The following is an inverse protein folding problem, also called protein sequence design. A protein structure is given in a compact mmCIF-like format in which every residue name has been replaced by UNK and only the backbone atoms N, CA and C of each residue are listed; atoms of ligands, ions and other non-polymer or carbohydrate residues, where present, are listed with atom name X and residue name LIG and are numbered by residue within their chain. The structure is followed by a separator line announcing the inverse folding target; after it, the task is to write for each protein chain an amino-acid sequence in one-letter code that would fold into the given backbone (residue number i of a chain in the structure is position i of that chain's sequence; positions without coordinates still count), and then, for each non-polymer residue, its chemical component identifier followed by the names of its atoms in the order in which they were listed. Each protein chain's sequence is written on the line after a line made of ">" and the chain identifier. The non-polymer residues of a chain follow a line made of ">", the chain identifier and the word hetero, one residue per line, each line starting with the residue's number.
data_IF_873529756617
#
_entry.id   IF_873529756617
#
_cell.length_a   1.000
_cell.length_b   1.000
_cell.length_c   1.000
_cell.angle_alpha   90.00
_cell.angle_beta   90.00
_cell.angle_gamma   90.00
#
_symmetry.space_group_name_H-M   'P 1'
#
loop_
_entity.id
_entity.type
_entity.pdbx_description
1 polymer ?
#
# COMPACT_ATOMS: atom_id res chain seq x y z
N UNK A 1 4.95 33.16 -9.62
CA UNK A 1 6.12 32.53 -8.26
C UNK A 1 5.24 32.16 -7.08
N UNK A 2 4.27 33.34 -6.92
CA UNK A 2 3.91 32.90 -4.86
C UNK A 2 2.92 31.72 -5.44
N UNK A 3 1.72 31.71 -6.42
CA UNK A 3 0.56 30.40 -6.50
C UNK A 3 1.13 29.45 -6.85
N UNK A 4 2.98 29.31 -7.20
CA UNK A 4 3.27 27.99 -7.92
C UNK A 4 4.09 27.16 -6.46
N UNK A 5 4.64 28.18 -6.09
CA UNK A 5 4.89 27.59 -4.32
C UNK A 5 4.22 27.11 -3.52
N UNK A 6 2.87 27.75 -3.57
CA UNK A 6 1.62 27.20 -2.90
C UNK A 6 1.21 25.91 -3.27
N UNK A 7 1.16 25.87 -4.85
CA UNK A 7 0.62 24.29 -5.27
C UNK A 7 2.36 22.80 -4.84
N UNK A 8 3.40 23.80 -4.61
CA UNK A 8 4.34 22.69 -4.60
C UNK A 8 4.57 22.66 -3.21
N UNK A 9 4.17 23.49 -2.24
CA UNK A 9 3.92 23.05 -0.80
C UNK A 9 2.57 22.32 -0.62
N UNK A 10 1.26 22.74 -1.04
CA UNK A 10 0.29 21.65 -0.95
C UNK A 10 0.80 19.98 -1.60
N UNK A 11 1.47 20.10 -2.56
CA UNK A 11 1.87 19.07 -3.24
C UNK A 11 2.36 18.22 -2.32
N UNK A 12 3.96 18.78 -1.92
CA UNK A 12 4.62 18.13 -0.59
C UNK A 12 3.53 18.18 0.40
N UNK A 13 3.12 18.26 1.15
CA UNK A 13 1.91 17.68 1.99
C UNK A 13 1.16 16.92 1.48
N UNK A 14 0.22 17.10 0.33
CA UNK A 14 0.00 15.05 0.05
C UNK A 14 0.82 14.18 0.04
N UNK A 15 1.76 14.41 -0.36
CA UNK A 15 2.52 13.40 -0.80
C UNK A 15 3.10 12.59 1.00
N UNK A 16 3.34 13.60 1.79
CA UNK A 16 3.78 13.37 3.39
C UNK A 16 2.71 12.57 3.65
N UNK A 17 1.33 13.16 3.76
CA UNK A 17 0.12 12.42 4.74
C UNK A 17 -0.12 11.01 3.89
N UNK A 18 0.05 10.94 2.29
CA UNK A 18 -0.02 9.04 2.04
C UNK A 18 1.57 8.45 2.28
N UNK A 19 2.27 9.22 2.67
CA UNK A 19 3.64 8.70 2.98
C UNK A 19 3.55 8.71 4.87
N UNK A 20 2.84 8.94 5.31
CA UNK A 20 2.06 9.26 6.90
C UNK A 20 2.15 7.44 7.22
N UNK A 21 2.58 7.03 8.48
CA UNK A 21 2.60 5.99 9.46
C UNK A 21 1.99 6.75 10.30
N UNK A 22 0.47 5.95 10.48
CA UNK A 22 -0.17 6.27 11.95
C UNK A 22 0.03 5.44 12.82
N UNK A 23 0.65 6.26 13.71
CA UNK A 23 0.84 5.79 15.15
C UNK A 23 -0.41 5.69 16.17
N UNK A 24 -0.57 4.11 16.19
CA UNK A 24 -1.44 3.80 17.28
C UNK A 24 -1.65 3.20 18.26
N UNK A 25 -1.62 3.26 19.44
CA UNK A 25 -0.51 2.67 20.74
C UNK A 25 -1.14 1.23 20.84
N UNK A 26 0.08 0.30 21.55
CA UNK A 26 -0.28 -1.35 21.55
C UNK A 26 0.13 -2.65 20.95
N UNK A 27 0.29 -2.16 19.50
CA UNK A 27 1.17 -3.22 18.74
C UNK A 27 1.95 -2.60 17.69
N UNK A 28 2.89 -2.60 17.16
CA UNK A 28 3.88 -1.53 16.93
C UNK A 28 3.04 -2.23 15.19
N UNK A 29 3.02 -1.32 14.10
CA UNK A 29 2.24 -1.26 13.08
C UNK A 29 3.28 -0.77 11.97
N UNK A 30 3.76 -1.54 10.86
CA UNK A 30 4.24 -1.01 9.55
C UNK A 30 3.39 -0.79 8.81
N UNK A 31 3.54 0.73 8.24
CA UNK A 31 2.20 1.51 7.27
C UNK A 31 3.30 1.09 5.81
N UNK A 32 2.71 1.18 5.16
CA UNK A 32 2.99 0.96 3.57
C UNK A 32 1.96 1.56 2.72
N UNK A 33 2.61 1.36 1.14
CA UNK A 33 2.07 1.92 0.16
C UNK A 33 2.19 1.15 -1.11
N UNK A 34 0.94 1.02 -1.45
CA UNK A 34 0.77 -0.61 -2.66
C UNK A 34 0.29 0.52 -3.62
N UNK A 35 1.15 0.57 -4.87
CA UNK A 35 1.07 0.86 -6.43
C UNK A 35 0.92 -0.21 -6.75
N UNK A 36 -0.57 -0.30 -7.72
CA UNK A 36 -0.85 -1.45 -8.61
C UNK A 36 -1.50 -0.79 -10.01
N UNK A 37 -0.93 -1.32 -10.80
CA UNK A 37 -1.34 -1.16 -12.20
C UNK A 37 -1.82 -2.47 -12.74
N UNK A 38 -3.28 -2.03 -13.08
CA UNK A 38 -4.42 -2.90 -13.96
C UNK A 38 -4.05 -3.49 -15.05
N UNK A 39 -4.44 -4.97 -15.49
CA UNK A 39 -3.12 -5.12 -16.60
C UNK A 39 -3.80 -4.92 -17.83
N UNK A 40 -5.60 -4.18 -18.14
CA UNK A 40 -6.26 -3.59 -19.14
C UNK A 40 -5.92 -1.71 -19.40
N UNK A 41 -4.56 -1.55 -19.33
CA UNK A 41 -4.50 -0.19 -19.02
C UNK A 41 -4.03 0.16 -20.59
N UNK A 42 -4.45 -0.22 -21.53
CA UNK A 42 -4.60 0.39 -23.27
C UNK A 42 -6.10 1.41 -23.87
N UNK A 43 -6.37 0.95 -22.93
CA UNK A 43 -8.14 2.17 -23.21
C UNK A 43 -8.27 2.79 -22.22
N UNK A 44 -7.63 4.45 -22.16
CA UNK A 44 -7.57 5.05 -20.89
C UNK A 44 -8.56 6.26 -21.22
N UNK A 45 -9.96 6.34 -22.00
CA UNK A 45 -10.56 6.78 -22.13
C UNK A 45 -12.20 6.58 -21.03
N UNK A 46 -12.47 5.74 -20.68
CA UNK A 46 -13.15 5.25 -20.16
C UNK A 46 -13.21 5.45 -18.10
N UNK A 47 -11.94 5.58 -18.04
CA UNK A 47 -11.67 5.01 -16.73
C UNK A 47 -12.42 5.55 -15.05
N UNK A 48 -12.66 6.55 -15.09
CA UNK A 48 -13.67 7.36 -14.33
C UNK A 48 -14.43 6.56 -13.78
N UNK A 49 -15.31 5.90 -14.27
CA UNK A 49 -16.70 5.53 -13.70
C UNK A 49 -16.38 3.66 -13.94
N UNK A 50 -15.94 3.32 -14.58
CA UNK A 50 -15.42 1.62 -14.53
C UNK A 50 -14.59 0.99 -13.46
N UNK A 51 -13.23 2.31 -13.35
CA UNK A 51 -12.47 2.08 -11.66
C UNK A 51 -12.63 2.11 -10.71
N UNK A 52 -13.91 3.03 -10.52
CA UNK A 52 -14.46 2.69 -9.05
C UNK A 52 -14.74 1.10 -8.77
N UNK A 53 -15.62 0.85 -9.70
CA UNK A 53 -16.38 -0.42 -9.17
C UNK A 53 -15.42 -2.05 -9.09
N UNK A 54 -14.92 -1.75 -10.27
CA UNK A 54 -13.33 -2.55 -9.95
C UNK A 54 -12.72 -2.38 -8.97
N UNK A 55 -12.20 -1.19 -8.54
CA UNK A 55 -11.58 -1.17 -7.24
C UNK A 55 -12.47 -1.66 -5.60
N UNK A 56 -13.87 -1.80 -5.79
CA UNK A 56 -14.58 -2.12 -4.62
C UNK A 56 -14.21 -4.21 -4.68
N UNK A 57 -14.01 -4.81 -5.79
CA UNK A 57 -13.55 -6.19 -5.92
C UNK A 57 -12.09 -5.87 -5.24
N UNK A 58 -10.76 -5.18 -5.87
CA UNK A 58 -9.83 -5.34 -4.73
C UNK A 58 -9.69 -5.48 -3.68
N UNK A 59 -10.47 -4.08 -3.35
CA UNK A 59 -11.04 -3.62 -1.57
C UNK A 59 -11.23 -5.14 -1.02
N UNK A 60 -12.07 -6.23 -1.26
CA UNK A 60 -12.91 -7.37 -0.93
C UNK A 60 -12.17 -8.34 -0.71
N UNK A 61 -10.81 -8.24 -0.01
CA UNK A 61 -9.69 -9.32 0.14
C UNK A 61 -9.19 -10.47 -0.61
N UNK A 62 -9.53 -10.04 -1.76
CA UNK A 62 -8.51 -10.73 -3.03
C UNK A 62 -7.01 -10.24 -2.92
N UNK A 63 -6.59 -9.37 -2.24
CA UNK A 63 -5.21 -9.29 -2.35
C UNK A 63 -4.62 -9.39 -1.10
N UNK A 64 -3.63 -10.24 -0.88
CA UNK A 64 -3.28 -10.57 0.47
C UNK A 64 -1.67 -10.14 0.35
N UNK A 65 -1.23 -9.33 1.55
CA UNK A 65 0.15 -9.01 1.78
C UNK A 65 0.58 -9.32 3.09
N UNK A 66 1.91 -10.20 3.34
CA UNK A 66 2.56 -10.93 4.25
C UNK A 66 4.05 -10.83 4.32
N UNK A 67 4.35 -10.11 5.39
CA UNK A 67 5.71 -9.79 5.69
C UNK A 67 6.58 -11.16 6.14
N UNK A 68 7.43 -11.09 5.62
CA UNK A 68 8.49 -12.14 5.79
C UNK A 68 10.04 -11.60 6.19
N UNK A 69 10.03 -12.39 7.73
CA UNK A 69 11.66 -11.81 8.35
C UNK A 69 12.93 -12.07 7.51
N UNK A 70 13.92 -11.80 7.69
CA UNK A 70 15.25 -11.93 7.14
C UNK A 70 15.94 -12.00 8.71
N UNK A 71 15.80 -12.41 9.54
CA UNK A 71 16.74 -12.33 10.71
C UNK A 71 16.32 -13.45 11.27
N UNK A 72 14.30 -13.92 11.62
CA UNK A 72 14.09 -15.13 12.26
C UNK A 72 13.64 -16.17 11.36
N UNK A 73 13.82 -17.48 11.48
CA UNK A 73 13.48 -18.77 10.65
C UNK A 73 12.71 -19.57 11.70
N UNK A 74 11.71 -20.21 11.12
CA UNK A 74 10.69 -20.97 11.41
C UNK A 74 11.36 -22.77 11.58
N UNK A 75 11.04 -23.83 12.00
CA UNK A 75 11.39 -24.71 12.19
C UNK A 75 12.20 -25.48 10.56
N UNK A 76 11.63 -25.23 9.50
CA UNK A 76 11.54 -25.54 8.46
C UNK A 76 12.80 -24.91 7.75
N UNK A 77 13.66 -23.97 8.41
CA UNK A 77 14.33 -22.72 8.03
C UNK A 77 14.23 -21.89 6.98
N UNK A 78 12.68 -21.47 6.99
CA UNK A 78 12.01 -20.83 6.31
C UNK A 78 11.79 -18.75 6.95
N UNK A 79 11.85 -18.06 6.50
CA UNK A 79 12.01 -16.55 7.32
C UNK A 79 10.50 -16.65 7.86
N UNK A 80 10.16 -16.19 9.43
CA UNK A 80 8.96 -16.53 9.70
C UNK A 80 7.86 -15.16 9.51
N UNK A 81 6.32 -15.53 9.10
CA UNK A 81 5.74 -15.01 8.63
C UNK A 81 4.92 -14.24 9.42
N UNK A 82 4.18 -12.86 9.12
CA UNK A 82 3.15 -12.17 9.31
C UNK A 82 2.04 -12.24 9.29
N UNK A 83 1.22 -11.81 9.87
CA UNK A 83 -0.22 -11.82 9.54
C UNK A 83 -0.73 -11.45 8.43
N UNK A 84 -1.38 -12.22 7.69
CA UNK A 84 -2.16 -11.16 6.72
C UNK A 84 -2.29 -9.76 6.43
N UNK A 85 -2.13 -9.16 5.93
CA UNK A 85 -2.55 -7.78 5.63
C UNK A 85 -3.53 -7.60 4.36
N UNK A 86 -4.48 -6.51 4.10
CA UNK A 86 -4.63 -6.30 2.70
C UNK A 86 -4.70 -5.24 2.64
N UNK A 87 -5.12 -4.18 1.37
CA UNK A 87 -5.52 -3.13 1.12
C UNK A 87 -6.24 -2.91 1.78
N UNK A 88 -6.09 -1.11 2.16
CA UNK A 88 -6.83 -0.24 3.13
C UNK A 88 -7.38 0.92 2.29
N UNK A 89 -7.56 1.84 2.29
CA UNK A 89 -7.79 3.15 2.15
C UNK A 89 -7.07 3.56 0.35
N UNK A 90 -8.17 4.00 -0.26
CA UNK A 90 -7.49 4.21 -1.78
C UNK A 90 -7.35 5.53 -1.71
N UNK A 91 -5.55 5.65 -1.65
CA UNK A 91 -5.11 7.31 -2.24
C UNK A 91 -5.79 7.79 -3.14
N UNK A 92 -6.40 8.61 -3.74
CA UNK A 92 -6.63 8.82 -4.88
C UNK A 92 -5.99 10.16 -5.33
N UNK A 93 -5.56 10.96 -4.12
CA UNK A 93 -4.78 12.35 -4.45
C UNK A 93 -3.28 12.47 -4.22
N UNK A 94 -2.51 11.03 -4.32
CA UNK A 94 -1.37 11.08 -4.07
C UNK A 94 -0.40 12.16 -5.23
N UNK A 95 0.38 12.62 -4.80
CA UNK A 95 1.34 13.19 -6.04
C UNK A 95 1.83 12.55 -6.37
N UNK A 96 2.89 12.54 -7.50
CA UNK A 96 3.59 11.54 -8.61
C UNK A 96 3.13 10.12 -9.03
N UNK A 97 1.81 9.96 -9.05
CA UNK A 97 1.20 8.45 -9.70
C UNK A 97 1.20 9.04 -11.15
N UNK A 98 1.51 7.72 -12.06
CA UNK A 98 0.88 7.80 -13.15
C UNK A 98 0.05 7.34 -14.16
N UNK A 99 -0.58 8.14 -14.76
CA UNK A 99 -2.24 7.92 -15.10
C UNK A 99 -2.33 6.07 -15.14
N UNK A 100 -3.38 6.12 -14.76
CA UNK A 100 -3.47 4.29 -14.53
C UNK A 100 -3.05 4.04 -13.26
N UNK A 101 -2.17 4.31 -12.60
CA UNK A 101 -1.66 3.85 -11.28
C UNK A 101 -3.19 3.68 -10.51
N UNK A 102 -3.04 2.41 -9.32
CA UNK A 102 -3.87 2.81 -8.20
C UNK A 102 -3.38 2.68 -7.29
N UNK A 103 -3.06 3.64 -5.94
CA UNK A 103 -2.38 3.76 -4.48
C UNK A 103 -3.17 3.57 -3.65
N UNK A 104 -2.75 2.45 -2.54
CA UNK A 104 -3.47 1.69 -1.65
C UNK A 104 -2.94 2.16 -0.25
N UNK A 105 -3.27 2.66 0.40
CA UNK A 105 -2.46 2.91 2.14
C UNK A 105 -2.62 0.73 2.39
N UNK A 106 -1.32 0.18 3.04
CA UNK A 106 -1.78 -1.16 3.64
C UNK A 106 -0.85 -0.49 5.09
N UNK A 107 -1.75 -1.52 5.88
CA UNK A 107 -1.02 -1.64 7.25
C UNK A 107 -0.73 -2.81 7.80
N UNK A 108 0.72 -2.96 8.07
CA UNK A 108 0.94 -4.25 8.87
C UNK A 108 0.50 -4.37 10.05
N UNK A 109 0.39 -5.36 10.65
CA UNK A 109 0.67 -5.57 12.80
C UNK A 109 1.78 -6.16 12.51
N UNK A 110 2.96 -5.70 12.77
CA UNK A 110 4.37 -6.04 13.48
C UNK A 110 4.42 -6.91 15.29
N UNK A 111 4.59 -7.97 14.46
CA UNK A 111 5.00 -8.93 15.54
C UNK A 111 6.76 -9.13 16.07
N UNK A 112 6.84 -9.01 17.07
CA UNK A 112 8.16 -9.17 17.60
C UNK A 112 9.02 -10.22 17.11
N UNK A 113 8.35 -11.82 17.03
CA UNK A 113 8.78 -12.90 16.19
C UNK A 113 9.12 -12.37 14.86
N UNK A 114 8.71 -11.53 14.08
CA UNK A 114 9.35 -11.11 12.93
C UNK A 114 10.37 -10.28 12.58
N UNK A 115 10.79 -9.83 13.70
CA UNK A 115 11.84 -8.71 14.17
C UNK A 115 11.78 -7.79 12.78
N UNK A 116 12.96 -7.99 12.03
CA UNK A 116 13.10 -6.97 10.61
C UNK A 116 12.77 -7.98 9.65
N UNK A 117 11.48 -7.18 8.89
CA UNK A 117 11.16 -8.09 7.74
C UNK A 117 12.14 -7.72 6.23
N UNK A 118 12.41 -8.81 5.22
CA UNK A 118 13.09 -8.26 4.07
C UNK A 118 12.69 -8.79 3.28
N UNK A 119 11.53 -9.33 3.49
CA UNK A 119 10.90 -10.28 2.32
C UNK A 119 8.97 -9.56 1.96
N UNK A 120 8.30 -9.75 0.70
CA UNK A 120 6.82 -9.70 1.32
C UNK A 120 6.45 -10.89 -0.29
N UNK A 121 5.43 -11.54 0.66
CA UNK A 121 4.44 -12.41 -0.21
C UNK A 121 3.55 -11.79 -0.53
N UNK A 122 3.36 -11.72 -1.32
CA UNK A 122 1.75 -11.40 -2.31
C UNK A 122 1.13 -12.56 -2.98
N UNK A 123 -0.22 -12.61 -2.65
CA UNK A 123 -1.25 -13.88 -3.17
C UNK A 123 -2.69 -12.66 -3.45
N UNK A 124 -2.62 -12.96 -5.11
CA UNK A 124 -3.85 -12.61 -5.39
C UNK A 124 -5.04 -13.93 -5.95
N UNK A 125 -6.18 -14.12 -5.27
CA UNK A 125 -7.21 -14.93 -4.94
C UNK A 125 -8.07 -14.86 -6.04
#
# INVERSE_FOLDING_TARGET
>A
REREREREREMLNKLVDCCSVHHGSKKEKIGGRVVLMKKNVLDFNDFSASVVDGLHELLGKKISFQLVSAVNFDSDGKGKLGKPSYLGKWLSKCSGLTPGDLAFGITFEWDEEIDVPGALIVRNE
#
